data_IF_192299501637
#
_entry.id   IF_192299501637
#
_cell.length_a   1.000
_cell.length_b   1.000
_cell.length_c   1.000
_cell.angle_alpha   90.00
_cell.angle_beta   90.00
_cell.angle_gamma   90.00
#
_symmetry.space_group_name_H-M   'P 1'
#
loop_
_entity.id
_entity.type
_entity.pdbx_description
1 polymer ?
#
# COMPACT_ATOMS: atom_id res chain seq x y z
N UNK A 1 12.92 15.02 11.48
CA UNK A 1 12.22 14.14 11.82
C UNK A 1 11.34 13.63 11.24
N UNK A 2 10.57 14.61 9.85
CA UNK A 2 9.67 13.71 8.74
C UNK A 2 10.56 12.46 8.57
N UNK A 3 11.22 11.56 8.09
CA UNK A 3 12.27 10.93 7.90
C UNK A 3 11.99 9.59 8.96
N UNK A 4 11.81 10.05 9.97
CA UNK A 4 11.83 8.90 10.50
C UNK A 4 10.16 8.11 10.75
N UNK A 5 9.55 9.54 10.54
CA UNK A 5 7.54 8.54 10.57
C UNK A 5 7.62 7.38 8.89
N UNK A 6 8.29 8.17 8.06
CA UNK A 6 8.74 7.53 6.63
C UNK A 6 8.86 5.82 7.00
N UNK A 7 9.60 5.94 7.34
CA UNK A 7 10.57 5.00 7.89
C UNK A 7 9.65 3.95 9.00
N UNK A 8 8.96 4.22 9.83
CA UNK A 8 7.96 3.70 11.01
C UNK A 8 6.90 3.15 10.10
N UNK A 9 6.51 3.68 9.30
CA UNK A 9 5.58 3.80 8.48
C UNK A 9 6.02 2.31 7.87
N UNK A 10 7.00 2.37 6.62
CA UNK A 10 7.44 1.40 5.72
C UNK A 10 7.92 -0.18 6.90
N UNK A 11 8.53 0.02 8.01
CA UNK A 11 8.88 -1.39 8.99
C UNK A 11 7.43 -1.55 9.09
N UNK A 12 6.15 -0.63 10.03
CA UNK A 12 5.08 -1.64 10.09
C UNK A 12 4.48 -2.32 9.22
N UNK A 13 4.17 -1.23 7.99
CA UNK A 13 3.52 -2.51 6.81
C UNK A 13 4.52 -3.64 6.55
N UNK A 14 5.57 -4.12 6.61
CA UNK A 14 6.01 -4.87 6.57
C UNK A 14 6.29 -5.66 7.48
N UNK A 15 6.08 -5.65 8.57
CA UNK A 15 5.82 -6.55 10.11
C UNK A 15 4.29 -7.18 9.48
N UNK A 16 3.10 -6.04 9.46
CA UNK A 16 1.46 -6.65 9.41
C UNK A 16 1.49 -7.33 8.31
N UNK A 17 1.84 -7.03 7.18
CA UNK A 17 2.34 -7.92 5.80
C UNK A 17 2.75 -9.47 5.98
N UNK A 18 4.02 -9.26 6.56
CA UNK A 18 4.60 -10.46 7.28
C UNK A 18 3.20 -11.39 8.23
N UNK A 19 2.91 -11.01 9.08
CA UNK A 19 1.90 -11.47 9.74
C UNK A 19 0.74 -11.80 9.50
N UNK A 20 0.26 -11.71 8.51
CA UNK A 20 -0.87 -11.63 7.64
C UNK A 20 -0.54 -12.74 6.31
N UNK A 21 0.58 -13.30 6.14
CA UNK A 21 1.44 -14.39 5.48
C UNK A 21 1.04 -15.69 6.19
N UNK A 22 1.95 -15.33 7.70
CA UNK A 22 1.68 -16.45 8.53
C UNK A 22 0.46 -16.85 9.07
N UNK A 23 -0.63 -15.69 9.22
CA UNK A 23 -1.58 -16.42 9.61
C UNK A 23 -2.73 -17.61 8.25
N UNK A 24 -2.12 -16.53 7.17
CA UNK A 24 -2.54 -17.18 6.04
C UNK A 24 -2.13 -18.76 5.52
N UNK A 25 -0.77 -18.99 5.73
CA UNK A 25 0.35 -19.98 5.65
C UNK A 25 -0.64 -21.09 7.19
N UNK A 26 -0.69 -20.31 8.38
CA UNK A 26 -1.18 -21.52 8.97
C UNK A 26 -2.80 -21.88 9.28
N UNK A 27 -3.76 -20.90 8.35
CA UNK A 27 -5.15 -21.32 7.92
C UNK A 27 -5.06 -22.33 6.87
N UNK A 28 -3.76 -22.41 6.37
CA UNK A 28 -3.58 -23.40 4.95
C UNK A 28 -3.34 -24.95 5.81
N UNK A 29 -2.12 -25.14 6.60
CA UNK A 29 -1.88 -26.58 7.37
C UNK A 29 -3.20 -26.42 8.25
N UNK A 30 -3.82 -25.76 8.66
CA UNK A 30 -5.13 -26.32 9.98
C UNK A 30 -6.10 -26.65 8.65
N UNK A 31 -6.35 -26.10 7.37
CA UNK A 31 -7.47 -26.79 6.62
C UNK A 31 -7.06 -28.12 6.28
N UNK A 32 -5.87 -28.32 6.01
CA UNK A 32 -5.55 -29.62 5.97
C UNK A 32 -5.95 -31.15 6.71
N UNK A 33 -5.30 -30.16 8.25
CA UNK A 33 -5.39 -31.26 9.43
C UNK A 33 -7.02 -31.52 9.21
N UNK A 34 -7.69 -30.43 9.21
CA UNK A 34 -9.41 -30.89 8.91
C UNK A 34 -9.98 -31.79 7.74
N UNK A 35 -8.92 -32.53 7.32
CA UNK A 35 -9.50 -33.82 6.25
C UNK A 35 -8.83 -35.24 7.20
N UNK A 36 -8.64 -35.04 8.54
CA UNK A 36 -8.09 -36.04 9.10
C UNK A 36 -9.35 -36.24 10.41
N UNK A 37 -10.23 -37.31 10.69
CA UNK A 37 -10.87 -37.00 11.68
C UNK A 37 -11.28 -37.65 12.71
N UNK A 38 -9.46 -37.70 13.17
CA UNK A 38 -9.17 -37.53 14.61
C UNK A 38 -8.77 -36.31 14.80
N UNK A 39 -8.09 -35.50 14.07
CA UNK A 39 -7.43 -34.66 14.45
C UNK A 39 -8.51 -33.21 14.52
N UNK A 40 -9.99 -33.65 13.57
CA UNK A 40 -11.06 -32.74 13.16
C UNK A 40 -12.23 -32.45 14.60
N UNK A 41 -11.72 -33.66 15.60
CA UNK A 41 -12.53 -33.70 16.56
C UNK A 41 -12.39 -33.61 18.30
N UNK A 42 -10.98 -32.92 17.98
CA UNK A 42 -10.56 -32.62 19.24
C UNK A 42 -10.67 -31.55 19.72
N UNK A 43 -11.52 -31.22 20.66
CA UNK A 43 -11.70 -29.35 20.94
C UNK A 43 -10.65 -28.67 21.35
N UNK A 44 -9.54 -29.14 22.32
CA UNK A 44 -7.94 -28.72 22.51
C UNK A 44 -7.53 -27.95 21.60
N UNK A 45 -7.33 -29.13 20.55
CA UNK A 45 -6.34 -28.86 19.39
C UNK A 45 -7.01 -27.66 18.63
N UNK A 46 -8.55 -27.64 18.22
CA UNK A 46 -9.25 -26.37 17.60
C UNK A 46 -9.04 -24.58 18.70
N UNK A 47 -9.18 -25.09 19.90
CA UNK A 47 -8.99 -24.01 20.56
C UNK A 47 -7.61 -23.44 20.71
N UNK A 48 -6.41 -24.28 20.38
CA UNK A 48 -4.87 -23.77 20.09
C UNK A 48 -4.72 -23.02 18.87
N UNK A 49 -5.65 -23.53 17.60
CA UNK A 49 -5.19 -23.18 16.43
C UNK A 49 -5.82 -22.16 16.01
N UNK A 50 -7.32 -21.66 16.94
CA UNK A 50 -7.91 -20.58 16.59
C UNK A 50 -7.32 -19.64 17.51
N UNK A 51 -6.40 -19.48 18.55
CA UNK A 51 -5.85 -18.75 19.54
C UNK A 51 -4.68 -18.15 18.54
N UNK A 52 -3.74 -19.32 17.63
CA UNK A 52 -3.01 -19.09 17.13
C UNK A 52 -3.57 -18.06 16.17
N UNK A 53 -4.22 -18.29 15.56
CA UNK A 53 -4.57 -17.24 14.60
C UNK A 53 -5.13 -16.11 14.79
N UNK A 54 -5.99 -16.31 15.74
CA UNK A 54 -6.37 -14.74 16.30
C UNK A 54 -5.63 -13.86 16.94
N UNK A 55 -4.12 -14.57 17.52
CA UNK A 55 -2.86 -13.67 17.39
C UNK A 55 -2.13 -13.16 16.33
N UNK A 56 -1.94 -13.88 15.68
CA UNK A 56 -1.57 -13.58 14.13
C UNK A 56 -2.10 -12.41 13.29
N UNK A 57 -3.83 -11.94 13.45
CA UNK A 57 -4.52 -10.99 13.41
C UNK A 57 -4.87 -9.79 14.24
N UNK A 58 -4.68 -10.00 15.22
CA UNK A 58 -4.16 -8.87 16.30
C UNK A 58 -3.26 -8.28 15.75
N UNK A 59 -2.17 -9.06 16.33
CA UNK A 59 -0.69 -8.11 15.64
C UNK A 59 -0.84 -7.28 14.30
N UNK A 60 -1.19 -8.50 12.91
CA UNK A 60 -1.44 -7.82 11.71
C UNK A 60 -2.17 -6.33 12.13
N UNK A 61 -3.05 -6.36 12.78
CA UNK A 61 -4.30 -5.11 12.72
C UNK A 61 -3.77 -3.77 13.40
N UNK A 62 -2.70 -3.81 14.74
CA UNK A 62 -2.21 -3.11 15.29
C UNK A 62 -1.03 -2.31 14.60
N UNK A 63 -0.59 -3.44 13.64
CA UNK A 63 0.84 -2.98 12.64
C UNK A 63 0.35 -2.09 11.61
N UNK A 64 -0.68 -2.45 10.96
CA UNK A 64 -2.01 -1.54 10.02
C UNK A 64 -2.14 -0.65 10.85
N UNK A 65 -2.81 -0.34 11.89
CA UNK A 65 -3.35 0.97 12.37
C UNK A 65 -1.77 2.00 12.78
N UNK A 66 -0.32 1.56 13.24
CA UNK A 66 0.13 1.99 13.83
C UNK A 66 0.95 2.74 11.97
N UNK A 67 1.07 2.00 11.26
CA UNK A 67 1.31 2.42 9.67
C UNK A 67 0.34 2.88 9.06
N UNK A 68 -0.90 3.19 9.60
CA UNK A 68 -1.58 4.00 8.59
C UNK A 68 -1.82 5.60 9.27
N UNK A 69 -1.57 5.56 11.18
CA UNK A 69 -1.83 6.63 11.50
C UNK A 69 0.09 7.35 11.11
N UNK A 70 1.01 6.74 11.28
CA UNK A 70 2.45 7.83 11.11
C UNK A 70 2.30 8.18 9.28
N UNK A 71 1.65 7.29 8.67
CA UNK A 71 1.87 7.79 7.23
C UNK A 71 0.83 8.91 7.33
N UNK A 72 -0.12 8.64 8.15
CA UNK A 72 -0.91 10.43 8.17
C UNK A 72 -0.43 11.63 8.40
N UNK A 73 0.43 11.46 9.66
CA UNK A 73 1.42 12.26 9.97
C UNK A 73 2.09 12.64 9.28
N UNK A 74 3.22 11.75 8.54
CA UNK A 74 4.12 11.72 7.59
C UNK A 74 3.31 12.90 6.21
N UNK A 75 2.22 12.64 5.84
CA UNK A 75 1.77 13.39 4.84
C UNK A 75 1.07 14.96 5.48
N UNK A 76 0.80 14.81 6.37
CA UNK A 76 0.66 16.24 6.86
C UNK A 76 1.84 17.20 7.08
N UNK A 77 2.38 16.52 7.50
CA UNK A 77 4.13 17.16 7.86
C UNK A 77 4.38 17.60 6.39
N UNK A 78 4.12 16.75 5.51
CA UNK A 78 4.71 16.72 3.99
C UNK A 78 3.72 18.44 3.74
N UNK A 79 2.35 18.19 3.33
CA UNK A 79 1.96 19.20 3.28
C UNK A 79 2.08 20.36 3.95
N UNK A 80 2.41 20.65 4.85
CA UNK A 80 2.77 22.03 5.62
C UNK A 80 3.91 22.51 4.91
N UNK A 81 5.01 21.74 5.13
CA UNK A 81 6.62 21.79 4.10
C UNK A 81 6.30 22.44 2.57
N UNK A 82 5.42 21.93 2.12
CA UNK A 82 5.00 22.19 0.70
C UNK A 82 3.94 23.65 0.79
N UNK A 83 2.90 23.51 1.19
CA UNK A 83 2.85 24.84 1.78
C UNK A 83 3.30 25.71 1.89
N UNK A 84 4.64 25.64 2.68
CA UNK A 84 5.28 26.92 3.08
C UNK A 84 6.37 27.35 2.14
N UNK A 85 6.52 26.05 1.63
CA UNK A 85 7.87 26.12 0.10
C UNK A 85 7.25 26.82 -1.08
N UNK A 86 5.64 26.62 -1.24
CA UNK A 86 4.63 27.66 -2.00
C UNK A 86 4.81 28.80 -2.04
N UNK A 87 4.76 28.82 -0.73
CA UNK A 87 3.80 30.53 -0.64
C UNK A 87 5.23 31.55 -0.16
N UNK A 88 6.49 31.18 0.66
CA UNK A 88 7.46 31.47 -0.05
C UNK A 88 8.39 31.73 -1.32
N UNK A 89 8.22 31.29 -2.42
CA UNK A 89 8.25 31.16 -3.80
C UNK A 89 7.08 32.37 -4.61
N UNK A 90 5.97 32.10 -4.15
CA UNK A 90 5.00 33.44 -4.91
C UNK A 90 5.50 34.48 -3.87
N UNK A 91 5.67 34.56 -2.69
CA UNK A 91 6.20 35.70 -2.35
C UNK A 91 7.30 36.28 -2.66
N UNK A 92 8.10 35.75 -3.35
CA UNK A 92 9.34 35.91 -4.07
C UNK A 92 9.18 36.50 -5.44
N UNK A 93 8.25 36.18 -6.16
CA UNK A 93 7.97 36.42 -7.50
C UNK A 93 7.79 37.69 -8.01
N UNK A 94 8.30 38.14 -8.75
CA UNK A 94 8.15 40.09 -9.30
C UNK A 94 6.69 40.20 -9.75
N UNK A 95 6.35 41.52 -9.81
CA UNK A 95 5.48 42.55 -9.58
C UNK A 95 4.38 41.80 -11.27
N UNK A 96 5.27 41.44 -12.07
CA UNK A 96 5.25 41.50 -13.32
C UNK A 96 4.53 39.96 -13.56
N UNK A 97 4.38 39.37 -13.02
CA UNK A 97 3.80 37.37 -12.34
C UNK A 97 2.43 37.73 -11.85
N UNK A 98 2.36 38.61 -10.82
CA UNK A 98 0.93 39.29 -10.51
C UNK A 98 -0.13 39.68 -12.01
N UNK A 99 0.64 40.57 -12.45
CA UNK A 99 -0.30 41.84 -13.20
C UNK A 99 -0.42 41.09 -14.19
N UNK A 100 -0.33 39.38 -14.75
CA UNK A 100 -0.46 38.30 -16.03
C UNK A 100 -0.93 37.61 -15.91
N UNK A 101 -1.35 37.74 -13.93
CA UNK A 101 -1.83 35.73 -14.11
C UNK A 101 -3.04 36.57 -12.39
N UNK A 102 -3.98 36.06 -12.74
CA UNK A 102 -5.42 36.65 -11.45
C UNK A 102 -4.93 35.91 -10.17
N UNK A 103 -4.36 36.54 -9.26
CA UNK A 103 -4.66 36.02 -7.60
C UNK A 103 -5.70 34.33 -7.38
N UNK A 104 -6.85 35.20 -7.92
CA UNK A 104 -7.68 33.32 -7.93
C UNK A 104 -7.27 32.69 -8.54
N UNK A 105 -6.38 32.47 -10.01
CA UNK A 105 -6.12 31.38 -10.64
C UNK A 105 -4.83 31.15 -9.54
N UNK A 106 -3.78 31.31 -9.09
CA UNK A 106 -2.66 30.76 -8.39
C UNK A 106 -3.05 30.27 -6.76
N UNK A 107 -4.27 31.32 -6.81
CA UNK A 107 -4.74 30.49 -5.26
C UNK A 107 -5.93 28.70 -5.64
N UNK A 108 -6.40 29.15 -6.96
CA UNK A 108 -7.30 27.83 -7.04
C UNK A 108 -5.93 26.80 -7.17
N UNK A 109 -4.92 26.93 -8.26
CA UNK A 109 -3.37 26.07 -8.66
C UNK A 109 -3.62 25.47 -7.02
N UNK A 110 -2.85 26.27 -6.36
CA UNK A 110 -2.01 26.07 -4.55
C UNK A 110 -3.05 25.12 -4.33
N UNK A 111 -4.21 25.56 -3.93
CA UNK A 111 -5.16 24.63 -2.99
C UNK A 111 -5.06 23.30 -3.85
N UNK A 112 -5.30 23.20 -5.27
CA UNK A 112 -5.29 21.65 -5.61
C UNK A 112 -4.42 21.10 -6.21
N UNK A 113 -3.12 21.74 -6.16
CA UNK A 113 -2.11 20.94 -6.10
C UNK A 113 -1.73 20.49 -4.71
N UNK A 114 -1.88 21.06 -3.59
CA UNK A 114 -2.00 20.73 -2.51
C UNK A 114 -3.00 19.55 -2.03
N UNK A 115 -4.28 19.62 -2.25
CA UNK A 115 -4.70 18.51 -1.85
C UNK A 115 -4.76 17.02 -2.83
N UNK A 116 -4.05 17.12 -3.80
CA UNK A 116 -3.59 16.07 -4.76
C UNK A 116 -2.32 15.52 -4.22
N UNK A 117 -1.34 16.18 -3.92
CA UNK A 117 -0.21 15.96 -3.28
C UNK A 117 -0.51 15.29 -1.57
N UNK A 118 -1.83 15.63 -1.03
CA UNK A 118 -1.86 15.05 0.53
C UNK A 118 -2.61 14.08 -0.06
N UNK A 119 -3.91 13.84 -0.20
CA UNK A 119 -5.23 13.27 -0.37
C UNK A 119 -4.92 12.12 -1.54
N UNK A 120 -4.42 12.44 -2.58
CA UNK A 120 -4.31 11.31 -4.01
C UNK A 120 -3.40 10.38 -3.52
N UNK A 121 -2.01 11.45 -3.36
CA UNK A 121 -0.68 10.68 -3.02
C UNK A 121 -0.61 9.46 -2.02
N UNK A 122 -1.52 10.39 -0.76
CA UNK A 122 -1.55 9.59 0.56
C UNK A 122 -1.82 7.93 0.08
N UNK A 123 -3.24 8.10 -0.48
CA UNK A 123 -4.30 7.19 -1.14
C UNK A 123 -3.40 6.44 -2.43
N UNK A 124 -3.12 6.68 -2.85
CA UNK A 124 -2.30 5.93 -3.72
C UNK A 124 -1.02 4.98 -3.18
N UNK A 125 -0.30 5.94 -2.38
CA UNK A 125 1.18 4.88 -1.55
C UNK A 125 0.36 3.93 -0.91
N UNK A 126 -0.48 4.24 0.18
CA UNK A 126 -1.10 2.62 0.63
C UNK A 126 -1.87 1.79 -0.18
N UNK A 127 -2.24 2.30 -0.72
CA UNK A 127 -3.08 1.55 -1.78
C UNK A 127 -1.83 0.31 -2.61
N UNK A 128 -0.86 1.06 -2.81
CA UNK A 128 0.32 0.79 -3.50
C UNK A 128 0.90 -0.74 -2.56
N UNK A 129 1.48 -0.41 -1.78
CA UNK A 129 1.94 -1.16 -0.93
C UNK A 129 1.25 -2.11 -0.09
N UNK A 130 -0.11 -2.09 -0.19
CA UNK A 130 -1.05 -2.96 0.33
C UNK A 130 -1.18 -4.29 -0.59
N UNK A 131 -1.14 -3.49 -2.10
CA UNK A 131 -1.52 -4.28 -3.12
C UNK A 131 -0.40 -5.14 -3.58
N UNK A 132 0.65 -4.55 -3.54
CA UNK A 132 2.22 -4.86 -4.14
C UNK A 132 2.52 -6.47 -2.66
N UNK A 133 2.16 -5.96 -1.08
CA UNK A 133 2.36 -6.67 -0.17
C UNK A 133 1.55 -8.43 -0.36
N UNK A 134 0.44 -8.17 -0.76
CA UNK A 134 -0.81 -8.63 -0.66
C UNK A 134 -0.24 -9.78 -2.20
N UNK A 135 0.06 -8.91 -3.44
CA UNK A 135 0.52 -9.82 -4.32
C UNK A 135 1.91 -10.90 -4.24
N UNK A 136 2.87 -10.24 -3.50
CA UNK A 136 3.54 -11.41 -2.73
C UNK A 136 3.07 -12.02 -1.50
N UNK A 137 2.56 -12.06 -1.37
CA UNK A 137 1.66 -12.74 -0.01
C UNK A 137 1.12 -14.08 -0.97
N UNK A 138 0.17 -13.88 -2.24
CA UNK A 138 -0.33 -14.67 -2.60
C UNK A 138 0.57 -15.38 -4.09
N UNK A 139 1.50 -14.88 -4.08
CA UNK A 139 2.39 -15.44 -4.96
C UNK A 139 3.29 -16.72 -4.51
N UNK A 140 3.43 -16.10 -2.85
CA UNK A 140 4.51 -17.42 -1.96
C UNK A 140 3.61 -18.44 -1.78
N UNK A 141 2.62 -18.10 -1.22
CA UNK A 141 1.40 -19.16 -0.93
C UNK A 141 1.64 -20.54 -2.10
N UNK A 142 0.66 -19.26 -3.30
CA UNK A 142 0.32 -20.56 -4.55
C UNK A 142 1.68 -21.08 -4.64
N UNK A 143 2.74 -20.94 -4.77
CA UNK A 143 3.91 -21.43 -5.12
C UNK A 143 4.61 -22.38 -4.10
N UNK A 144 4.61 -22.24 -3.04
CA UNK A 144 4.97 -23.35 -2.21
C UNK A 144 3.48 -24.64 -2.37
N UNK A 145 2.37 -24.26 -2.47
CA UNK A 145 1.24 -25.39 -2.48
C UNK A 145 1.50 -26.23 -4.01
N UNK A 146 1.81 -25.49 -5.08
CA UNK A 146 1.87 -25.99 -6.23
C UNK A 146 2.74 -24.97 -7.17
N UNK A 147 4.25 -25.94 -7.12
CA UNK A 147 5.18 -25.07 -7.43
C UNK A 147 4.91 -25.46 -9.61
N UNK A 148 4.32 -26.19 -9.73
CA UNK A 148 3.85 -26.09 -11.61
C UNK A 148 3.23 -25.02 -11.91
N UNK A 149 2.33 -24.04 -11.17
CA UNK A 149 1.84 -22.82 -11.49
C UNK A 149 2.73 -21.82 -11.81
N UNK A 150 4.71 -21.74 -11.44
CA UNK A 150 4.96 -20.70 -11.87
C UNK A 150 5.38 -20.68 -13.45
N UNK A 151 5.45 -21.73 -14.00
CA UNK A 151 5.46 -21.91 -15.31
C UNK A 151 4.41 -21.53 -16.04
N UNK A 152 2.90 -21.51 -15.28
CA UNK A 152 2.13 -20.79 -16.19
C UNK A 152 1.77 -19.10 -15.83
N UNK A 153 2.82 -18.89 -14.74
CA UNK A 153 2.88 -17.33 -14.56
C UNK A 153 3.41 -16.75 -15.68
N UNK A 154 4.68 -17.03 -15.90
CA UNK A 154 4.99 -16.53 -16.99
C UNK A 154 4.42 -16.27 -18.33
N UNK A 155 3.48 -16.67 -19.24
CA UNK A 155 2.71 -16.77 -19.93
C UNK A 155 2.14 -15.02 -19.55
N UNK A 156 1.72 -15.39 -18.71
CA UNK A 156 0.51 -13.99 -17.81
C UNK A 156 1.36 -13.29 -17.76
N UNK A 157 2.80 -12.83 -17.26
CA UNK A 157 3.54 -12.01 -17.00
C UNK A 157 3.65 -11.06 -18.06
N UNK A 158 4.08 -12.24 -19.41
CA UNK A 158 4.13 -11.47 -20.78
C UNK A 158 2.64 -10.56 -21.21
N UNK A 159 1.65 -11.35 -21.26
CA UNK A 159 0.35 -10.88 -21.75
C UNK A 159 0.17 -9.32 -20.67
N UNK A 160 0.56 -9.91 -19.53
CA UNK A 160 0.65 -8.35 -18.67
C UNK A 160 1.86 -6.94 -19.24
N UNK A 161 2.52 -7.12 -18.98
CA UNK A 161 3.07 -6.21 -20.07
C UNK A 161 3.02 -5.96 -21.09
N UNK A 162 2.25 -6.44 -21.97
CA UNK A 162 1.73 -6.08 -23.62
C UNK A 162 1.11 -5.22 -23.23
N UNK A 163 0.17 -5.84 -22.33
CA UNK A 163 -1.21 -4.78 -21.98
C UNK A 163 -0.78 -3.73 -20.72
N UNK A 164 -0.10 -3.08 -20.18
CA UNK A 164 0.58 -2.65 -19.86
C UNK A 164 1.16 -1.23 -20.63
N UNK A 165 2.06 -1.71 -21.33
CA UNK A 165 2.74 -0.92 -22.33
C UNK A 165 1.74 -0.45 -22.98
N UNK A 166 0.65 -1.21 -24.00
CA UNK A 166 -0.20 -0.54 -24.97
C UNK A 166 -1.18 0.15 -24.21
N UNK A 167 -1.51 0.02 -22.92
CA UNK A 167 -2.16 0.90 -22.37
C UNK A 167 -1.39 2.23 -21.62
N UNK A 168 0.14 1.92 -21.62
CA UNK A 168 0.97 3.62 -21.43
C UNK A 168 0.63 4.07 -22.79
N UNK A 169 1.12 3.59 -24.08
CA UNK A 169 1.53 4.20 -25.71
C UNK A 169 0.49 4.77 -25.63
N UNK A 170 -1.41 4.10 -25.01
CA UNK A 170 -2.60 5.00 -25.68
C UNK A 170 -2.43 6.29 -24.79
N UNK A 171 -2.14 6.44 -23.35
CA UNK A 171 -2.42 7.37 -22.69
C UNK A 171 -1.04 8.01 -23.10
N UNK A 172 0.06 8.21 -24.00
CA UNK A 172 0.60 9.20 -24.52
C UNK A 172 0.07 9.57 -25.66
N UNK A 173 0.03 8.84 -26.78
CA UNK A 173 -0.88 8.95 -27.61
C UNK A 173 -2.08 10.43 -27.48
N UNK A 174 -2.99 9.76 -26.87
CA UNK A 174 -3.75 10.76 -26.12
C UNK A 174 -3.66 12.15 -25.72
N UNK A 175 -2.05 12.67 -24.76
CA UNK A 175 -1.51 13.40 -24.53
C UNK A 175 -0.95 14.44 -25.77
N UNK A 176 -0.77 13.74 -26.97
CA UNK A 176 -0.09 14.32 -27.73
C UNK A 176 -1.10 14.87 -29.01
#
# INVERSE_FOLDING_TARGET
MGKWLTVVTFISYVISHGFNIMGSYWLSLWSNDALDPVLATDPEQRNYRLGMYAMYGIVETIFVLVGSISLHLSALRGSQTLHASMLERVLRSPMSFFDTTPMGRILNRFSKDIDTADVTLRFNLRTLFMQFFKAIVAFILISMENPIFLAAVIPLLIIYYFVQVTRLSIFFLSLS
#
